data_IF_833107116498
#
_entry.id   IF_833107116498
#
_cell.length_a   1.000
_cell.length_b   1.000
_cell.length_c   1.000
_cell.angle_alpha   90.00
_cell.angle_beta   90.00
_cell.angle_gamma   90.00
#
_symmetry.space_group_name_H-M   'P 1'
#
loop_
_entity.id
_entity.type
_entity.pdbx_description
1 polymer ?
#
# COMPACT_ATOMS: atom_id res chain seq x y z
N UNK A 1 -33.37 -2.06 -9.08
CA UNK A 1 -32.92 -0.62 -9.81
C UNK A 1 -33.11 0.39 -9.27
N UNK A 2 -34.33 1.25 -8.86
CA UNK A 2 -34.18 2.15 -7.98
C UNK A 2 -33.99 1.86 -6.75
N UNK A 3 -34.86 0.70 -6.03
CA UNK A 3 -34.46 0.56 -4.58
C UNK A 3 -32.84 0.48 -4.33
N UNK A 4 -32.19 -0.24 -5.10
CA UNK A 4 -30.76 -1.13 -4.93
C UNK A 4 -29.69 0.50 -5.08
N UNK A 5 -30.26 1.82 -5.71
CA UNK A 5 -29.53 2.73 -6.37
C UNK A 5 -29.60 3.55 -4.92
N UNK A 6 -30.50 3.53 -4.30
CA UNK A 6 -31.07 4.50 -2.85
C UNK A 6 -30.08 3.61 -1.72
N UNK A 7 -30.22 2.18 -1.53
CA UNK A 7 -29.73 1.53 -0.77
C UNK A 7 -28.13 1.76 -0.37
N UNK A 8 -27.50 1.89 -1.75
CA UNK A 8 -25.79 1.91 -2.05
C UNK A 8 -25.90 3.87 -1.21
N UNK A 9 -27.01 4.52 -1.41
CA UNK A 9 -26.56 5.76 -1.08
C UNK A 9 -26.68 6.06 -0.09
N UNK A 10 -27.23 5.71 0.82
CA UNK A 10 -27.65 5.35 2.47
C UNK A 10 -26.52 5.00 3.37
N UNK A 11 -25.75 3.40 2.36
CA UNK A 11 -24.64 2.79 2.75
C UNK A 11 -23.43 3.86 2.71
N UNK A 12 -23.36 4.48 1.60
CA UNK A 12 -22.14 5.15 1.26
C UNK A 12 -22.32 6.65 2.34
N UNK A 13 -23.26 7.08 2.47
CA UNK A 13 -23.53 8.31 3.19
C UNK A 13 -22.70 7.73 4.82
N UNK A 14 -23.36 6.79 5.10
CA UNK A 14 -22.82 6.30 6.73
C UNK A 14 -21.74 6.22 6.71
N UNK A 15 -20.87 5.49 5.87
CA UNK A 15 -19.60 5.08 5.68
C UNK A 15 -19.02 6.58 5.79
N UNK A 16 -19.41 7.49 4.91
CA UNK A 16 -17.85 8.72 4.73
C UNK A 16 -18.57 9.43 6.12
N UNK A 17 -19.99 9.43 6.61
CA UNK A 17 -19.71 9.99 8.05
C UNK A 17 -19.35 9.13 9.38
N UNK A 18 -19.07 7.82 9.21
CA UNK A 18 -18.49 7.12 10.33
C UNK A 18 -16.99 7.78 10.07
N UNK A 19 -16.40 7.90 8.97
CA UNK A 19 -14.88 8.20 8.30
C UNK A 19 -14.82 9.78 9.44
N UNK A 20 -15.85 10.60 8.87
CA UNK A 20 -16.11 11.76 9.49
C UNK A 20 -15.90 12.19 10.87
N UNK A 21 -16.80 11.37 11.71
CA UNK A 21 -16.96 11.11 13.09
C UNK A 21 -15.28 10.36 13.91
N UNK A 22 -14.45 10.10 13.25
CA UNK A 22 -13.60 9.22 13.56
C UNK A 22 -12.32 10.51 13.28
N UNK A 23 -12.60 11.88 12.69
CA UNK A 23 -11.73 12.82 13.16
C UNK A 23 -12.20 13.78 14.46
N UNK A 24 -13.37 13.71 14.55
CA UNK A 24 -13.94 14.54 15.51
C UNK A 24 -13.79 14.60 17.62
N UNK A 25 -13.15 13.01 17.46
CA UNK A 25 -12.50 12.69 18.59
C UNK A 25 -11.73 13.48 19.35
N UNK A 26 -10.64 13.98 18.58
CA UNK A 26 -9.46 14.85 18.97
C UNK A 26 -9.43 16.12 20.21
N UNK A 27 -10.43 16.22 20.65
CA UNK A 27 -10.79 17.07 21.84
C UNK A 27 -11.87 16.72 22.98
N UNK A 28 -11.47 15.40 23.40
CA UNK A 28 -11.47 15.29 24.90
C UNK A 28 -10.75 14.38 25.38
N UNK A 29 -9.09 14.95 25.90
CA UNK A 29 -8.10 14.26 26.98
C UNK A 29 -7.79 14.94 27.84
N UNK A 30 -8.48 14.82 29.20
CA UNK A 30 -7.76 15.43 30.55
C UNK A 30 -7.28 14.88 31.34
N UNK A 31 -6.01 15.58 32.31
CA UNK A 31 -5.08 15.21 32.55
C UNK A 31 -5.03 14.81 33.71
N UNK A 32 -4.65 13.06 34.07
CA UNK A 32 -4.41 12.81 35.64
C UNK A 32 -2.34 12.94 35.46
N UNK A 33 -2.61 13.78 36.30
CA UNK A 33 -0.95 13.91 37.14
C UNK A 33 -0.61 12.61 38.10
N UNK A 34 0.92 12.51 38.19
CA UNK A 34 1.92 12.12 38.92
C UNK A 34 2.44 10.41 38.65
N UNK A 35 3.35 10.42 39.28
CA UNK A 35 4.55 11.31 38.88
C UNK A 35 5.68 10.18 39.05
N UNK A 36 6.97 11.22 38.47
CA UNK A 36 8.50 10.69 38.82
C UNK A 36 9.49 9.43 39.13
N UNK A 37 10.22 9.89 37.97
CA UNK A 37 11.63 9.42 38.65
C UNK A 37 13.16 9.96 37.59
N UNK A 38 13.44 10.92 37.97
CA UNK A 38 15.07 11.31 37.31
C UNK A 38 16.19 10.02 37.45
N UNK A 39 16.76 10.71 35.90
CA UNK A 39 17.89 10.69 36.36
C UNK A 39 18.79 11.19 35.34
N UNK A 40 19.61 12.12 35.54
CA UNK A 40 20.56 12.71 34.89
C UNK A 40 22.02 12.23 34.44
N UNK A 41 21.96 12.50 33.07
CA UNK A 41 23.97 13.05 33.25
C UNK A 41 24.05 13.35 31.60
N UNK A 42 24.53 13.99 31.08
CA UNK A 42 26.26 14.91 30.93
C UNK A 42 26.80 13.85 30.17
N UNK A 43 28.19 13.78 28.95
CA UNK A 43 28.23 15.18 28.16
C UNK A 43 29.25 15.08 27.55
N UNK A 44 29.57 15.49 26.27
CA UNK A 44 30.81 15.57 26.16
C UNK A 44 31.66 13.85 25.51
N UNK A 45 32.31 14.22 23.91
CA UNK A 45 33.11 15.77 23.42
C UNK A 45 33.93 14.68 22.27
N UNK A 46 34.05 15.70 20.91
CA UNK A 46 35.25 15.44 20.06
C UNK A 46 36.17 14.46 19.60
N UNK A 47 36.80 13.87 18.22
CA UNK A 47 37.15 14.81 17.08
C UNK A 47 38.39 14.18 16.15
N UNK A 48 38.37 14.73 15.03
CA UNK A 48 39.41 14.47 14.27
C UNK A 48 39.97 13.05 13.54
N UNK A 49 39.84 13.22 11.94
CA UNK A 49 40.67 12.56 11.43
C UNK A 49 41.92 13.09 10.83
N UNK A 50 42.88 12.69 10.56
CA UNK A 50 43.69 13.18 9.17
C UNK A 50 43.91 11.94 8.05
N UNK A 51 44.45 12.76 6.96
CA UNK A 51 44.97 12.29 6.20
C UNK A 51 46.15 11.40 6.08
N UNK A 52 46.63 10.45 4.99
CA UNK A 52 47.61 10.90 4.13
C UNK A 52 48.80 9.61 3.74
N UNK A 53 49.03 9.47 2.15
CA UNK A 53 49.48 9.57 1.16
C UNK A 53 49.71 8.65 0.03
N UNK A 54 49.55 8.74 -1.48
CA UNK A 54 50.14 9.08 -2.32
C UNK A 54 51.13 7.44 -2.46
N UNK A 55 51.32 6.68 -3.22
CA UNK A 55 51.88 6.53 -4.60
C UNK A 55 51.55 6.40 -6.15
N UNK A 56 52.25 6.72 -7.40
CA UNK A 56 51.59 6.16 -8.35
C UNK A 56 52.38 4.91 -8.96
N UNK A 57 52.31 4.72 -10.39
CA UNK A 57 52.77 4.57 -11.73
C UNK A 57 52.69 3.02 -12.60
N UNK A 58 52.22 3.06 -13.48
CA UNK A 58 52.00 2.75 -14.76
C UNK A 58 53.23 1.78 -15.30
N UNK A 59 52.60 0.71 -16.17
CA UNK A 59 52.59 0.48 -17.58
C UNK A 59 52.31 -0.38 -17.84
N UNK A 60 51.82 -0.48 -18.80
CA UNK A 60 51.98 -1.66 -20.79
C UNK A 60 52.30 -3.46 -20.49
N UNK A 61 51.33 -3.43 -21.49
CA UNK A 61 50.51 -4.21 -22.71
C UNK A 61 50.86 -5.50 -23.22
N UNK A 62 49.53 -6.00 -23.64
CA UNK A 62 49.42 -6.50 -24.91
C UNK A 62 48.39 -7.54 -25.19
N UNK A 63 47.27 -6.95 -26.55
CA UNK A 63 46.99 -7.64 -27.61
C UNK A 63 46.16 -9.04 -26.88
N UNK A 64 45.08 -9.22 -27.45
CA UNK A 64 44.69 -10.32 -28.17
C UNK A 64 43.56 -9.92 -28.98
N UNK A 65 42.79 -9.89 -30.39
CA UNK A 65 41.90 -9.83 -30.77
C UNK A 65 40.46 -11.10 -31.04
N UNK A 66 39.88 -10.83 -30.97
CA UNK A 66 38.89 -11.43 -32.15
C UNK A 66 37.51 -10.80 -32.29
N UNK A 67 37.32 -9.93 -33.65
CA UNK A 67 36.02 -9.88 -34.15
C UNK A 67 35.28 -10.90 -34.55
N UNK A 68 33.83 -10.80 -34.88
CA UNK A 68 32.60 -9.77 -34.97
C UNK A 68 31.36 -10.75 -34.55
N UNK A 69 30.51 -10.49 -34.90
CA UNK A 69 29.89 -9.19 -35.22
C UNK A 69 28.46 -8.65 -34.13
N UNK A 70 28.29 -7.41 -34.22
CA UNK A 70 27.20 -6.71 -33.51
C UNK A 70 26.12 -6.75 -34.69
N UNK A 71 24.94 -7.18 -33.82
CA UNK A 71 23.19 -7.65 -34.35
C UNK A 71 22.48 -6.41 -33.35
N UNK A 72 23.44 -5.01 -33.76
CA UNK A 72 21.96 -3.88 -33.73
C UNK A 72 20.65 -4.50 -34.28
N UNK A 73 19.61 -5.34 -33.35
CA UNK A 73 18.66 -5.29 -33.85
C UNK A 73 18.13 -3.94 -32.70
N UNK A 74 17.73 -3.25 -33.44
CA UNK A 74 16.25 -2.01 -32.25
C UNK A 74 15.70 -2.77 -32.35
N UNK A 75 15.47 -3.51 -31.28
CA UNK A 75 13.84 -4.17 -31.21
C UNK A 75 12.96 -3.09 -30.75
N UNK A 76 12.11 -2.65 -32.07
CA UNK A 76 11.08 -1.76 -31.70
C UNK A 76 9.78 -3.11 -30.55
N UNK A 77 10.44 -2.27 -29.12
CA UNK A 77 9.44 -2.58 -28.25
C UNK A 77 8.19 -2.34 -28.40
N UNK A 78 7.70 -3.22 -29.54
CA UNK A 78 5.79 -3.56 -29.17
C UNK A 78 5.62 -4.13 -27.86
N UNK A 79 5.51 -3.30 -26.96
CA UNK A 79 5.61 -3.27 -25.37
C UNK A 79 4.83 -4.28 -25.14
N UNK A 80 4.43 -5.87 -25.34
CA UNK A 80 4.09 -6.95 -24.97
C UNK A 80 3.56 -6.47 -23.45
N UNK A 81 2.41 -6.81 -22.94
CA UNK A 81 1.37 -6.50 -22.12
C UNK A 81 2.37 -7.45 -21.03
N UNK A 82 2.72 -7.20 -19.78
CA UNK A 82 3.06 -7.19 -18.79
C UNK A 82 2.24 -8.60 -18.42
N UNK A 83 2.06 -9.81 -18.86
CA UNK A 83 1.41 -10.94 -18.62
C UNK A 83 2.10 -12.28 -18.07
N UNK A 84 1.43 -12.91 -17.00
CA UNK A 84 2.16 -14.21 -16.37
C UNK A 84 1.39 -15.15 -17.92
N UNK A 85 2.71 -15.81 -18.29
CA UNK A 85 2.07 -17.24 -18.93
C UNK A 85 1.03 -18.30 -18.41
N UNK A 86 0.53 -18.70 -19.03
CA UNK A 86 -0.08 -19.97 -19.20
C UNK A 86 1.16 -21.51 -18.74
N UNK A 87 1.23 -21.88 -17.23
CA UNK A 87 1.96 -22.43 -16.64
C UNK A 87 3.30 -21.69 -16.15
N UNK A 88 3.34 -20.44 -15.79
CA UNK A 88 4.57 -20.05 -15.36
C UNK A 88 4.75 -20.37 -14.20
N UNK A 89 5.51 -20.52 -13.56
CA UNK A 89 5.67 -20.70 -11.74
C UNK A 89 5.82 -19.96 -11.16
N UNK A 90 5.76 -20.59 -10.10
CA UNK A 90 5.20 -19.19 -8.66
C UNK A 90 6.43 -18.03 -8.41
N UNK A 91 7.68 -18.88 -8.73
CA UNK A 91 8.67 -17.93 -8.58
C UNK A 91 8.97 -16.78 -9.39
N UNK A 92 8.78 -17.59 -10.37
CA UNK A 92 8.87 -16.62 -11.90
C UNK A 92 7.55 -15.39 -12.08
N UNK A 93 6.50 -15.78 -11.57
CA UNK A 93 5.14 -14.98 -11.46
C UNK A 93 5.41 -13.20 -11.11
N UNK A 94 5.10 -12.12 -11.82
CA UNK A 94 5.03 -11.36 -11.09
C UNK A 94 6.65 -10.44 -11.94
N UNK A 95 7.42 -11.69 -11.93
CA UNK A 95 9.21 -10.95 -12.27
C UNK A 95 9.31 -10.16 -13.19
N UNK A 96 8.86 -9.08 -13.45
CA UNK A 96 8.74 -8.19 -14.85
C UNK A 96 9.74 -7.10 -14.92
N UNK A 97 10.38 -6.67 -15.58
CA UNK A 97 11.68 -5.24 -15.26
C UNK A 97 11.12 -4.37 -14.59
N UNK A 98 11.26 -3.48 -14.13
CA UNK A 98 11.04 -2.26 -13.26
C UNK A 98 11.44 -0.89 -14.30
N UNK A 99 9.83 -0.36 -14.36
CA UNK A 99 9.63 0.14 -15.56
C UNK A 99 9.10 1.82 -14.74
N UNK A 100 9.98 3.26 -15.36
CA UNK A 100 9.44 4.18 -14.90
C UNK A 100 7.80 4.30 -15.04
N UNK A 101 7.40 5.24 -14.09
CA UNK A 101 5.81 6.05 -14.27
C UNK A 101 5.58 6.31 -15.57
N UNK A 102 6.50 7.10 -16.50
CA UNK A 102 6.34 8.07 -17.21
C UNK A 102 6.58 6.69 -18.83
N UNK A 103 6.79 5.74 -18.13
CA UNK A 103 6.85 4.78 -19.45
C UNK A 103 5.52 3.69 -19.20
N UNK A 104 5.00 3.86 -18.42
CA UNK A 104 3.67 2.65 -18.47
C UNK A 104 2.45 3.65 -19.15
N UNK A 105 2.14 3.02 -20.58
CA UNK A 105 1.00 3.77 -21.20
C UNK A 105 -0.40 2.94 -21.00
N UNK A 106 -0.87 3.20 -19.77
CA UNK A 106 -1.81 1.91 -19.33
C UNK A 106 -2.66 3.40 -18.31
N UNK A 107 -4.24 3.19 -18.84
CA UNK A 107 -5.14 4.05 -18.11
C UNK A 107 -4.87 3.70 -16.29
N UNK A 108 -4.42 2.60 -15.72
CA UNK A 108 -3.77 2.11 -14.58
C UNK A 108 -2.51 2.52 -14.36
N UNK A 109 -1.98 3.78 -14.53
CA UNK A 109 -0.37 3.88 -14.83
C UNK A 109 -0.06 3.35 -13.37
N UNK A 110 -1.01 4.56 -12.58
CA UNK A 110 -0.21 4.79 -10.68
C UNK A 110 0.07 3.18 -10.23
N UNK A 111 -1.87 2.55 -10.52
CA UNK A 111 -2.00 0.82 -10.06
C UNK A 111 -0.54 0.28 -10.41
N UNK A 112 -0.65 -0.08 -11.28
CA UNK A 112 0.56 -0.86 -12.10
C UNK A 112 2.09 -0.36 -11.20
N UNK A 113 2.22 0.83 -10.56
CA UNK A 113 3.85 1.42 -10.73
C UNK A 113 3.51 0.96 -9.34
N UNK A 114 2.55 1.61 -8.50
CA UNK A 114 2.01 0.98 -7.10
C UNK A 114 2.84 -0.51 -6.57
N UNK A 115 1.68 -1.34 -7.50
CA UNK A 115 2.03 -3.00 -7.49
C UNK A 115 3.22 -3.10 -8.05
N UNK A 116 4.10 -2.70 -8.62
CA UNK A 116 5.19 -3.01 -8.60
C UNK A 116 6.54 -2.52 -7.70
N UNK A 117 6.35 -1.54 -7.31
CA UNK A 117 7.21 -1.14 -6.10
C UNK A 117 6.80 -1.89 -5.02
N UNK A 118 5.73 -1.95 -4.26
CA UNK A 118 5.47 -2.91 -3.52
C UNK A 118 6.17 -4.61 -3.56
N UNK A 119 5.97 -5.21 -4.76
CA UNK A 119 6.33 -6.24 -4.87
C UNK A 119 7.83 -6.32 -5.02
N UNK A 120 8.50 -5.17 -5.31
CA UNK A 120 9.71 -5.21 -5.28
C UNK A 120 10.57 -5.20 -4.30
N UNK A 121 10.19 -4.32 -3.17
CA UNK A 121 10.75 -4.09 -1.68
C UNK A 121 9.21 -3.88 -1.14
N UNK A 122 8.48 -4.23 -0.10
CA UNK A 122 7.43 -3.98 0.85
C UNK A 122 7.83 -3.46 1.51
N UNK A 123 9.05 -3.41 2.28
CA UNK A 123 9.91 -2.96 3.59
C UNK A 123 9.93 -1.19 3.32
N UNK A 124 10.38 -0.92 1.98
CA UNK A 124 10.42 0.53 1.18
C UNK A 124 9.40 1.05 2.08
N UNK A 125 8.82 1.88 2.59
CA UNK A 125 7.63 2.36 2.96
C UNK A 125 8.08 3.86 2.77
N UNK A 126 9.15 4.56 3.14
CA UNK A 126 9.60 5.69 2.43
C UNK A 126 9.49 6.11 1.04
N UNK A 127 9.72 5.34 0.21
CA UNK A 127 9.03 5.23 -1.40
C UNK A 127 7.80 4.66 -1.72
N UNK A 128 7.56 3.72 -1.03
CA UNK A 128 5.60 3.78 -0.90
C UNK A 128 4.85 4.99 -0.66
N UNK A 129 5.40 5.12 0.07
CA UNK A 129 4.23 6.64 0.77
C UNK A 129 4.76 7.77 -0.33
N UNK A 130 5.98 8.39 -0.73
CA UNK A 130 6.50 9.31 -1.73
C UNK A 130 5.27 8.84 -2.51
N UNK A 131 4.72 10.29 -2.82
CA UNK A 131 4.19 10.72 -4.30
C UNK A 131 4.84 10.58 -5.27
N UNK A 132 4.95 10.10 -6.68
CA UNK A 132 5.37 10.46 -7.70
C UNK A 132 5.56 11.80 -8.29
N UNK A 133 6.61 11.88 -9.20
CA UNK A 133 6.98 13.30 -9.08
C UNK A 133 5.53 13.59 -10.55
N UNK A 134 4.45 14.83 -10.84
CA UNK A 134 3.61 15.13 -11.98
C UNK A 134 2.18 14.69 -11.75
N UNK A 135 2.44 13.85 -10.12
CA UNK A 135 0.65 13.31 -9.90
C UNK A 135 0.10 13.77 -8.79
N UNK A 136 -1.03 13.96 -9.51
CA UNK A 136 -1.72 14.31 -8.23
C UNK A 136 -2.29 13.65 -6.89
N UNK A 137 -1.98 14.15 -5.61
CA UNK A 137 -1.94 13.64 -4.24
C UNK A 137 -2.98 12.59 -4.24
N UNK A 138 -4.40 13.24 -4.37
CA UNK A 138 -5.56 12.84 -4.15
C UNK A 138 -5.94 11.06 -4.89
N UNK A 139 -5.32 11.44 -6.17
CA UNK A 139 -5.02 9.84 -7.31
C UNK A 139 -4.39 9.48 -6.56
N UNK A 140 -3.03 9.45 -6.00
CA UNK A 140 -2.18 8.52 -5.23
C UNK A 140 -3.17 7.96 -4.13
N UNK A 141 -3.54 8.77 -3.28
CA UNK A 141 -4.20 8.33 -2.14
C UNK A 141 -5.34 6.78 -2.31
N UNK A 142 -5.63 7.76 -3.04
CA UNK A 142 -6.67 6.36 -4.42
C UNK A 142 -6.57 4.99 -4.49
N UNK A 143 -5.14 4.86 -5.20
CA UNK A 143 -4.80 3.58 -5.46
C UNK A 143 -4.19 2.80 -4.38
N UNK A 144 -3.97 3.77 -3.41
CA UNK A 144 -3.56 2.87 -1.55
C UNK A 144 -4.21 2.75 -1.15
N UNK A 145 -5.83 3.23 -1.04
CA UNK A 145 -6.89 2.49 -0.39
C UNK A 145 -7.45 1.79 -1.23
N UNK A 146 -6.77 1.73 -2.56
CA UNK A 146 -7.44 0.00 -3.40
C UNK A 146 -6.71 -0.76 -2.81
N UNK A 147 -5.14 -0.72 -3.14
CA UNK A 147 -4.70 -1.47 -2.71
C UNK A 147 -4.84 -1.84 -1.52
N UNK A 148 -4.68 -1.05 -0.42
CA UNK A 148 -4.96 -1.70 1.23
C UNK A 148 -6.16 -2.58 1.34
N UNK A 149 -6.94 -2.34 0.02
CA UNK A 149 -8.19 -2.92 0.40
C UNK A 149 -8.27 -4.55 -0.44
N UNK A 150 -7.56 -4.54 -1.41
CA UNK A 150 -6.93 -5.63 -2.07
C UNK A 150 -5.92 -6.73 -1.00
N UNK A 151 -4.92 -5.61 -0.29
CA UNK A 151 -4.06 -6.90 0.67
C UNK A 151 -5.07 -7.06 2.09
N UNK A 152 -5.69 -6.58 2.57
CA UNK A 152 -6.65 -6.34 4.02
C UNK A 152 -7.91 -8.35 3.10
N UNK A 153 -8.17 -8.17 1.80
CA UNK A 153 -9.14 -9.36 1.27
C UNK A 153 -8.23 -10.64 1.63
N UNK A 154 -6.77 -10.53 0.93
CA UNK A 154 -5.96 -11.75 1.26
C UNK A 154 -5.59 -11.88 2.87
N UNK A 155 -5.64 -11.07 3.82
CA UNK A 155 -5.37 -11.06 5.42
C UNK A 155 -6.32 -11.84 5.86
N UNK A 156 -7.56 -11.40 5.75
CA UNK A 156 -9.02 -11.53 5.85
C UNK A 156 -9.68 -13.54 5.13
N UNK A 157 -9.01 -14.31 4.50
CA UNK A 157 -8.53 -15.28 4.37
C UNK A 157 -8.42 -16.06 4.97
N UNK A 158 -6.95 -15.41 5.28
CA UNK A 158 -5.67 -16.34 5.98
C UNK A 158 -6.59 -16.64 7.86
N UNK A 159 -6.96 -15.43 7.90
CA UNK A 159 -7.63 -15.60 9.33
C UNK A 159 -8.26 -16.64 9.37
N UNK A 160 -9.36 -16.70 8.59
CA UNK A 160 -10.76 -17.48 8.56
C UNK A 160 -10.58 -18.95 9.38
N UNK A 161 -9.75 -19.91 8.99
CA UNK A 161 -9.17 -20.71 9.96
C UNK A 161 -9.49 -20.99 11.88
N UNK A 162 -8.93 -19.85 11.75
CA UNK A 162 -8.80 -19.06 13.48
C UNK A 162 -9.68 -17.99 14.21
N UNK A 163 -10.44 -17.37 12.84
CA UNK A 163 -11.42 -16.43 13.73
C UNK A 163 -12.40 -16.98 12.91
N UNK A 164 -13.69 -17.26 13.85
CA UNK A 164 -14.81 -18.03 13.71
C UNK A 164 -15.75 -17.40 14.54
N UNK A 165 -17.05 -17.20 13.84
CA UNK A 165 -18.18 -16.62 15.05
C UNK A 165 -18.30 -17.44 16.60
N UNK A 166 -17.41 -18.50 16.68
CA UNK A 166 -17.67 -19.02 17.82
C UNK A 166 -16.36 -18.89 18.73
N UNK A 167 -15.01 -18.31 17.92
CA UNK A 167 -14.31 -17.95 18.62
C UNK A 167 -13.75 -16.29 19.02
N UNK A 168 -14.66 -15.79 18.07
CA UNK A 168 -14.49 -14.39 18.10
C UNK A 168 -16.17 -13.65 17.77
N UNK A 169 -16.98 -14.16 18.75
CA UNK A 169 -18.44 -13.82 18.90
C UNK A 169 -18.63 -12.28 18.51
N UNK A 170 -17.74 -10.94 19.03
CA UNK A 170 -17.83 -9.59 19.01
C UNK A 170 -16.86 -8.85 18.07
N UNK A 171 -16.85 -8.00 17.55
CA UNK A 171 -15.36 -7.51 16.94
C UNK A 171 -14.93 -5.99 18.22
N UNK A 172 -13.93 -7.36 18.64
CA UNK A 172 -13.36 -5.94 19.72
C UNK A 172 -11.45 -6.18 19.70
N UNK A 173 -11.54 -4.80 20.28
CA UNK A 173 -9.75 -4.49 20.05
C UNK A 173 -9.72 -4.10 21.62
N UNK A 174 -8.83 -4.79 22.52
CA UNK A 174 -8.62 -4.25 24.03
C UNK A 174 -10.62 -4.18 24.61
N UNK A 175 -10.72 -3.15 25.20
CA UNK A 175 -11.64 -2.85 25.85
C UNK A 175 -13.27 -2.46 24.95
N UNK A 176 -12.62 -1.73 23.60
CA UNK A 176 -13.39 -1.29 22.54
C UNK A 176 -13.88 -2.67 21.86
N UNK A 177 -15.60 -1.90 21.71
CA UNK A 177 -16.54 -2.93 20.97
C UNK A 177 -16.80 -2.06 19.55
N UNK A 178 -16.54 -2.72 18.33
CA UNK A 178 -17.11 -2.14 17.34
C UNK A 178 -18.54 -2.40 16.82
N UNK A 179 -19.31 -1.65 16.56
CA UNK A 179 -20.58 -1.96 15.57
C UNK A 179 -20.59 -1.90 14.39
N UNK A 180 -20.49 -2.78 13.63
CA UNK A 180 -21.22 -2.70 11.71
C UNK A 180 -22.15 -1.36 10.93
N UNK A 181 -21.38 -0.97 10.62
CA UNK A 181 -22.12 0.36 10.04
C UNK A 181 -22.83 -0.20 8.57
N UNK A 182 -22.26 -1.56 7.92
CA UNK A 182 -23.20 -2.00 6.74
C UNK A 182 -24.66 -1.84 6.72
N UNK A 183 -25.02 -2.42 8.26
CA UNK A 183 -26.75 -2.41 8.61
C UNK A 183 -27.39 -1.20 8.74
N UNK A 184 -28.71 -0.93 8.25
CA UNK A 184 -29.46 0.10 8.44
C UNK A 184 -29.49 0.39 9.62
N UNK A 185 -29.38 -0.06 11.28
CA UNK A 185 -29.22 0.08 12.15
C UNK A 185 -27.26 -0.29 12.83
N UNK A 186 -26.46 0.33 13.21
CA UNK A 186 -25.20 -0.04 13.26
C UNK A 186 -25.31 -1.51 14.28
N UNK A 187 -25.27 -2.55 14.31
CA UNK A 187 -25.41 -3.46 15.04
C UNK A 187 -23.59 -4.35 15.27
N UNK A 188 -23.57 -4.90 16.55
CA UNK A 188 -22.80 -5.90 16.62
C UNK A 188 -22.68 -7.14 15.75
N UNK A 189 -21.25 -7.49 15.36
CA UNK A 189 -21.20 -8.64 14.35
C UNK A 189 -19.94 -9.56 14.77
N UNK A 190 -19.75 -10.83 14.65
CA UNK A 190 -18.71 -11.75 14.63
C UNK A 190 -17.50 -10.97 13.90
N UNK A 191 -16.21 -11.11 14.49
CA UNK A 191 -14.99 -10.19 13.87
C UNK A 191 -14.71 -10.87 12.85
N UNK A 192 -15.18 -11.72 12.38
CA UNK A 192 -14.56 -12.29 10.79
C UNK A 192 -16.09 -11.39 10.10
N UNK A 193 -17.49 -11.35 10.23
CA UNK A 193 -18.29 -10.87 9.73
C UNK A 193 -18.46 -9.41 9.44
N UNK A 194 -18.22 -8.88 10.41
CA UNK A 194 -17.55 -7.25 10.75
C UNK A 194 -15.75 -6.80 9.44
N UNK A 195 -15.25 -8.08 9.54
CA UNK A 195 -13.71 -7.24 8.73
C UNK A 195 -14.57 -7.49 7.04
N UNK A 196 -15.25 -8.67 6.59
CA UNK A 196 -16.14 -8.76 5.62
C UNK A 196 -16.95 -7.77 5.32
N UNK A 197 -17.52 -7.69 6.29
CA UNK A 197 -18.88 -6.14 5.89
C UNK A 197 -17.88 -5.26 5.43
N UNK A 198 -17.24 -4.51 6.54
CA UNK A 198 -16.62 -3.32 6.56
C UNK A 198 -15.48 -3.36 5.09
N UNK A 199 -14.62 -4.27 4.69
CA UNK A 199 -13.77 -4.43 3.06
C UNK A 199 -14.71 -4.55 2.29
N UNK A 200 -16.10 -4.89 2.40
CA UNK A 200 -17.03 -5.21 1.18
C UNK A 200 -17.60 -3.87 1.13
N UNK A 201 -18.22 -2.89 1.95
CA UNK A 201 -18.17 -1.52 2.25
C UNK A 201 -17.36 -0.69 1.42
N UNK A 202 -16.18 -0.67 1.85
CA UNK A 202 -15.13 0.22 1.61
C UNK A 202 -14.71 -0.03 -0.64
N UNK A 203 -14.83 -1.29 -0.72
CA UNK A 203 -14.69 -1.83 -1.97
C UNK A 203 -15.80 -0.91 -3.19
N UNK A 204 -17.33 -1.21 -2.64
CA UNK A 204 -18.17 -1.01 -2.86
C UNK A 204 -18.20 1.04 -3.19
N UNK A 205 -18.05 1.79 -2.07
CA UNK A 205 -17.88 3.20 -2.06
C UNK A 205 -16.40 2.88 -3.07
N UNK A 206 -15.35 2.70 -3.05
CA UNK A 206 -14.44 3.22 -4.06
C UNK A 206 -14.36 2.67 -5.37
N UNK A 207 -15.26 1.91 -5.41
CA UNK A 207 -15.59 1.75 -6.72
C UNK A 207 -16.93 2.25 -7.39
N UNK A 208 -17.50 3.25 -6.54
CA UNK A 208 -18.58 3.96 -6.98
C UNK A 208 -18.42 5.08 -8.27
N UNK A 209 -18.91 5.35 -8.82
CA UNK A 209 -18.95 6.49 -9.96
C UNK A 209 -19.24 7.77 -9.39
N UNK A 210 -19.96 8.23 -8.75
CA UNK A 210 -20.60 9.15 -8.53
C UNK A 210 -19.61 9.95 -6.96
N UNK A 211 -18.87 9.10 -6.14
CA UNK A 211 -17.75 9.40 -5.56
C UNK A 211 -16.30 9.57 -5.99
N UNK A 212 -15.95 8.24 -7.32
CA UNK A 212 -14.71 8.24 -8.11
C UNK A 212 -14.88 8.25 -9.83
N UNK A 213 -16.02 9.47 -9.91
CA UNK A 213 -16.07 9.41 -11.52
C UNK A 213 -14.93 9.29 -12.69
N UNK A 214 -13.71 9.31 -12.32
CA UNK A 214 -12.50 9.16 -13.31
C UNK A 214 -12.37 7.67 -13.61
N UNK A 215 -12.60 7.17 -12.62
CA UNK A 215 -12.76 5.45 -12.59
C UNK A 215 -13.39 4.86 -13.80
#
# INVERSE_FOLDING_TARGET
>A
MLMEAQEQDLLSKNIVQSLSMAHTEDKVVSPIQDGVAAATTTAADTNTSPSSATDNRQQDSTLNKNASPESTLASQSTTRPQRNLPGTKEEKLYQWPQRPLDSIESAFALREYLQAIIRHDPHNVDLLISLPSGQDENSWLYEHLCQICLELNFLIVHLEPECTPEICPEMRAEEWLYYCATHPTPRECCAIDYLTHTLDGASALLNNFKFFPSR
#
